data_IF_424172716073
#
_entry.id   IF_424172716073
#
_cell.length_a   1.000
_cell.length_b   1.000
_cell.length_c   1.000
_cell.angle_alpha   90.00
_cell.angle_beta   90.00
_cell.angle_gamma   90.00
#
_symmetry.space_group_name_H-M   'P 1'
#
loop_
_entity.id
_entity.type
_entity.pdbx_description
1 polymer ?
#
# COMPACT_ATOMS: atom_id res chain seq x y z
N UNK A 1 -3.74 -5.30 -9.89
CA UNK A 1 -2.75 -4.92 -10.07
C UNK A 1 -2.44 -3.45 -11.03
N UNK A 2 -3.82 -3.52 -11.49
CA UNK A 2 -3.46 -1.64 -12.45
C UNK A 2 -4.01 -0.70 -12.09
N UNK A 3 -4.85 -0.53 -10.50
CA UNK A 3 -5.20 0.02 -9.53
C UNK A 3 -3.90 0.44 -8.37
N UNK A 4 -3.47 -0.46 -8.28
CA UNK A 4 -1.95 -0.12 -7.21
C UNK A 4 -0.96 0.56 -8.15
N UNK A 5 -0.61 0.02 -9.57
CA UNK A 5 0.53 0.83 -10.79
C UNK A 5 -0.42 2.10 -10.68
N UNK A 6 -1.64 2.46 -10.87
CA UNK A 6 -2.01 3.86 -10.69
C UNK A 6 -2.25 4.78 -10.10
N UNK A 7 -2.06 4.14 -8.72
CA UNK A 7 -2.15 4.67 -7.42
C UNK A 7 -0.44 5.33 -7.17
N UNK A 8 -0.28 4.25 -7.23
CA UNK A 8 1.74 4.66 -7.31
C UNK A 8 2.08 5.35 -7.64
N UNK A 9 2.08 5.62 -9.04
CA UNK A 9 2.32 6.28 -10.45
C UNK A 9 1.99 8.03 -10.14
N UNK A 10 0.52 7.98 -9.79
CA UNK A 10 0.35 9.51 -9.56
C UNK A 10 0.71 9.90 -8.20
N UNK A 11 0.84 9.03 -7.21
CA UNK A 11 1.40 9.80 -5.83
C UNK A 11 2.88 10.15 -6.02
N UNK A 12 3.59 9.39 -6.89
CA UNK A 12 5.04 9.66 -7.45
C UNK A 12 5.40 11.18 -8.62
N UNK A 13 4.20 11.38 -9.18
CA UNK A 13 3.92 12.16 -9.78
C UNK A 13 3.32 13.51 -9.14
N UNK A 14 2.49 13.13 -8.03
CA UNK A 14 2.48 14.60 -7.50
C UNK A 14 3.25 15.11 -6.24
N UNK A 15 3.91 13.70 -6.13
CA UNK A 15 5.18 14.07 -5.26
C UNK A 15 6.29 14.86 -5.99
N UNK A 16 6.99 14.96 -7.13
CA UNK A 16 7.41 15.68 -7.98
C UNK A 16 7.43 16.67 -8.63
N UNK A 17 6.28 17.45 -9.03
CA UNK A 17 5.43 18.85 -9.09
C UNK A 17 5.20 18.92 -7.75
N UNK A 18 5.28 18.73 -6.48
CA UNK A 18 5.43 19.75 -5.11
C UNK A 18 4.01 19.44 -5.01
N UNK A 19 2.69 18.84 -5.58
CA UNK A 19 1.14 18.98 -5.43
C UNK A 19 0.94 19.51 -4.01
N UNK A 20 -0.05 20.40 -3.70
CA UNK A 20 -0.36 20.28 -2.46
C UNK A 20 -0.67 19.21 -1.70
N UNK A 21 -1.62 18.01 -2.37
CA UNK A 21 -1.95 16.78 -2.16
C UNK A 21 -1.32 15.60 -2.29
N UNK A 22 0.28 16.00 -2.20
CA UNK A 22 1.24 14.94 -2.14
C UNK A 22 1.21 13.62 -1.28
N UNK A 23 1.23 14.10 0.12
CA UNK A 23 1.19 13.93 1.48
C UNK A 23 0.12 12.90 1.57
N UNK A 24 -1.18 13.19 0.91
CA UNK A 24 -2.89 12.49 1.09
C UNK A 24 -2.49 11.39 0.22
N UNK A 25 -1.84 11.63 -1.32
CA UNK A 25 -1.84 10.56 -2.78
C UNK A 25 -0.99 9.57 -1.85
N UNK A 26 0.06 9.99 -1.19
CA UNK A 26 1.44 9.32 -0.75
C UNK A 26 0.77 8.19 0.08
N UNK A 27 0.04 8.56 1.05
CA UNK A 27 -0.34 7.97 2.13
C UNK A 27 -2.05 6.79 1.24
N UNK A 28 -2.55 7.45 0.49
CA UNK A 28 -3.20 5.99 -0.09
C UNK A 28 -2.96 5.24 -0.66
N UNK A 29 -1.70 5.35 -1.42
CA UNK A 29 -0.83 4.70 -2.41
C UNK A 29 -0.43 3.80 -1.70
N UNK A 30 0.48 3.87 -0.39
CA UNK A 30 1.03 3.46 0.82
C UNK A 30 0.20 2.18 1.22
N UNK A 31 -1.30 2.89 1.62
CA UNK A 31 -2.32 1.86 2.09
C UNK A 31 -2.58 1.21 0.95
N UNK A 32 -3.46 1.21 -0.46
CA UNK A 32 -3.51 0.20 -1.01
C UNK A 32 -2.41 -0.76 -1.36
N UNK A 33 -1.67 -0.35 -1.54
CA UNK A 33 -0.43 -1.22 -2.48
C UNK A 33 0.08 -1.99 -1.82
N UNK A 34 0.52 -2.02 -0.56
CA UNK A 34 0.55 -2.54 0.75
C UNK A 34 -0.18 -3.80 0.81
N UNK A 35 -1.39 -3.56 1.39
CA UNK A 35 -1.94 -4.55 1.66
C UNK A 35 -2.12 -5.17 0.08
N UNK A 36 -2.50 -5.15 -0.87
CA UNK A 36 -2.80 -5.87 -2.25
C UNK A 36 -1.67 -6.26 -2.80
N UNK A 37 -0.61 -6.40 -2.80
CA UNK A 37 0.83 -6.87 -2.72
C UNK A 37 0.51 -8.19 -1.95
N UNK A 38 0.26 -7.78 -0.16
CA UNK A 38 0.78 -8.63 0.54
C UNK A 38 -0.44 -9.97 0.18
N UNK A 39 -1.59 -9.61 -0.26
CA UNK A 39 -3.25 -10.72 -0.67
C UNK A 39 -2.77 -11.07 -1.89
N UNK A 40 -2.29 -10.73 -2.69
CA UNK A 40 -1.83 -11.39 -3.73
C UNK A 40 -0.23 -12.42 -4.03
N UNK A 41 -0.06 -11.93 -2.89
CA UNK A 41 1.44 -13.01 -2.61
C UNK A 41 0.85 -14.43 -1.88
N UNK A 42 -0.07 -13.83 -0.41
CA UNK A 42 -0.66 -14.53 -0.10
C UNK A 42 -1.84 -15.72 -0.57
N UNK A 43 -2.48 -15.32 -2.03
CA UNK A 43 -3.09 -15.98 -2.40
C UNK A 43 -2.51 -17.17 -3.66
N UNK A 44 -1.06 -16.07 -4.11
CA UNK A 44 -0.20 -17.37 -4.70
C UNK A 44 0.35 -18.38 -4.16
N UNK A 45 0.32 -18.19 -3.05
CA UNK A 45 1.13 -19.18 -1.81
C UNK A 45 0.11 -20.17 -1.52
N UNK A 46 -1.00 -20.01 -1.52
CA UNK A 46 -2.20 -20.78 -0.93
C UNK A 46 -2.36 -21.93 -2.49
N UNK A 47 -2.48 -21.29 -3.29
CA UNK A 47 -2.84 -21.90 -4.88
C UNK A 47 -1.71 -23.15 -5.38
N UNK A 48 -0.24 -22.90 -4.08
CA UNK A 48 0.76 -23.51 -4.79
C UNK A 48 0.60 -24.75 -3.43
N UNK A 49 -0.32 -24.61 -2.21
CA UNK A 49 -0.43 -25.19 -1.25
C UNK A 49 1.10 -25.51 -0.72
N UNK A 50 1.07 -26.86 0.13
CA UNK A 50 2.50 -27.40 0.70
C UNK A 50 3.68 -26.73 -0.06
N UNK A 51 3.36 -26.91 -1.46
CA UNK A 51 4.72 -26.39 -2.22
C UNK A 51 4.94 -24.68 -2.12
N UNK A 52 3.92 -23.76 -2.17
CA UNK A 52 4.48 -22.39 -1.76
C UNK A 52 4.93 -22.14 0.12
N UNK A 53 5.17 -23.37 0.88
CA UNK A 53 6.53 -23.18 1.96
C UNK A 53 7.65 -23.99 1.58
N UNK A 54 8.20 -24.41 0.47
CA UNK A 54 9.24 -24.70 -0.08
C UNK A 54 10.46 -23.67 -0.26
N UNK A 55 11.71 -23.31 0.39
CA UNK A 55 12.57 -22.62 -0.21
C UNK A 55 12.41 -22.34 -1.99
N UNK A 56 12.82 -23.69 -2.74
CA UNK A 56 12.67 -23.88 -3.85
C UNK A 56 12.20 -22.93 -5.12
N UNK A 57 10.40 -22.78 -4.75
CA UNK A 57 9.54 -21.85 -4.95
C UNK A 57 9.71 -20.86 -4.32
N UNK A 58 10.04 -19.89 -3.50
CA UNK A 58 10.09 -19.43 -3.33
C UNK A 58 9.17 -18.19 -2.39
N UNK A 59 7.90 -18.39 -2.61
CA UNK A 59 6.67 -17.90 -2.32
C UNK A 59 6.70 -17.46 -1.00
N UNK A 60 7.03 -18.32 0.01
CA UNK A 60 7.09 -17.87 1.51
C UNK A 60 7.77 -16.56 2.05
N UNK A 61 8.94 -16.28 1.14
CA UNK A 61 9.84 -15.47 0.97
C UNK A 61 9.20 -13.95 0.74
N UNK A 62 8.59 -14.23 -0.42
CA UNK A 62 7.36 -13.14 -1.06
C UNK A 62 6.36 -12.84 -0.13
N UNK A 63 5.81 -13.66 0.48
CA UNK A 63 4.85 -13.30 2.04
C UNK A 63 5.50 -12.96 2.67
N UNK A 64 6.10 -12.98 3.60
CA UNK A 64 7.04 -12.64 4.47
C UNK A 64 8.00 -11.73 4.68
N UNK A 65 8.12 -11.56 3.72
CA UNK A 65 9.38 -9.95 2.85
C UNK A 65 7.77 -8.70 2.99
N UNK A 66 6.72 -9.04 2.25
CA UNK A 66 5.42 -7.88 1.97
C UNK A 66 4.90 -8.03 3.10
N UNK A 67 4.77 -8.44 4.08
CA UNK A 67 4.47 -8.39 5.40
C UNK A 67 4.83 -7.31 6.10
N UNK A 68 6.14 -6.79 5.96
CA UNK A 68 6.59 -5.89 7.08
C UNK A 68 6.25 -4.61 6.39
N UNK A 69 5.88 -4.23 5.10
CA UNK A 69 5.61 -2.78 4.26
C UNK A 69 4.14 -2.57 5.01
N UNK A 70 3.30 -3.38 5.59
CA UNK A 70 2.34 -2.60 6.25
C UNK A 70 2.54 -2.36 7.76
N UNK A 71 3.85 -2.24 8.45
CA UNK A 71 4.45 -1.90 9.57
C UNK A 71 5.01 -0.47 9.40
N UNK A 72 6.56 -0.61 8.11
CA UNK A 72 7.55 0.35 8.37
C UNK A 72 7.00 1.42 7.34
N UNK A 73 7.67 2.40 7.59
CA UNK A 73 7.46 3.95 7.10
C UNK A 73 6.40 4.31 7.84
N UNK A 74 5.36 4.08 8.80
CA UNK A 74 3.98 4.47 9.27
C UNK A 74 2.98 3.09 8.44
N UNK A 75 2.54 2.72 9.51
CA UNK A 75 1.61 1.08 9.62
C UNK A 75 0.16 1.81 8.38
N UNK A 76 -0.31 0.86 8.11
CA UNK A 76 -1.65 1.37 6.98
C UNK A 76 -2.48 1.97 8.22
N UNK A 77 -2.82 1.67 9.37
CA UNK A 77 -3.58 2.37 10.28
C UNK A 77 -3.23 3.78 10.56
N UNK A 78 -2.19 4.16 10.55
CA UNK A 78 -1.08 5.40 10.39
C UNK A 78 -1.54 6.01 9.25
N UNK A 79 -1.65 5.59 8.01
CA UNK A 79 -2.26 6.04 6.95
C UNK A 79 -3.42 6.20 6.78
N UNK A 80 -4.66 5.41 7.27
CA UNK A 80 -5.57 5.65 7.81
C UNK A 80 -5.77 6.96 7.98
N UNK A 81 -5.41 7.68 9.60
CA UNK A 81 -5.84 8.09 9.92
C UNK A 81 -4.75 10.21 9.14
N UNK A 82 -3.81 10.07 8.66
CA UNK A 82 -3.06 10.99 7.59
C UNK A 82 -4.30 11.39 7.04
N UNK A 83 -5.36 9.84 5.89
CA UNK A 83 -5.98 10.65 4.87
C UNK A 83 -7.23 10.87 5.52
N UNK A 84 -7.54 10.33 6.75
CA UNK A 84 -8.70 11.03 7.17
C UNK A 84 -8.71 12.68 8.04
N UNK A 85 -7.12 12.85 8.30
CA UNK A 85 -7.22 14.24 8.87
C UNK A 85 -7.19 14.80 7.91
N UNK A 86 -6.52 14.78 6.51
CA UNK A 86 -6.76 15.70 5.27
C UNK A 86 -8.04 15.41 4.84
N UNK A 87 -8.66 14.57 4.93
CA UNK A 87 -10.60 15.18 4.69
C UNK A 87 -11.21 15.56 5.41
N UNK A 88 -11.17 15.65 6.98
CA UNK A 88 -11.84 16.59 7.46
C UNK A 88 -11.60 17.86 7.45
N UNK A 89 -10.10 17.86 7.24
CA UNK A 89 -9.63 19.28 6.99
C UNK A 89 -10.21 19.91 5.40
N UNK A 90 -10.65 19.21 4.66
CA UNK A 90 -11.44 19.62 2.82
C UNK A 90 -12.64 20.18 3.56
N UNK A 91 -13.45 19.17 4.17
CA UNK A 91 -14.81 19.53 4.60
C UNK A 91 -14.82 20.72 5.48
N UNK A 92 -13.76 20.80 6.69
CA UNK A 92 -13.93 22.42 7.22
C UNK A 92 -13.62 23.18 6.26
N UNK A 93 -12.67 23.21 5.68
CA UNK A 93 -12.57 24.55 4.56
C UNK A 93 -13.74 25.01 3.21
N UNK A 94 -14.74 23.70 3.51
CA UNK A 94 -15.70 24.10 2.05
C UNK A 94 -16.91 24.43 2.65
N UNK A 95 -17.02 24.61 4.32
CA UNK A 95 -18.21 25.26 5.01
C UNK A 95 -18.08 26.62 5.44
#
# INVERSE_FOLDING_TARGET
METSRNMLWRAASALDANHPDKVTLCAMAKLYVTDKCYEVADQALQLHGGYGYLREYGLEKIVRDLRVHRILEGTNEIMRVVIGRSESSRIRNSA
#
